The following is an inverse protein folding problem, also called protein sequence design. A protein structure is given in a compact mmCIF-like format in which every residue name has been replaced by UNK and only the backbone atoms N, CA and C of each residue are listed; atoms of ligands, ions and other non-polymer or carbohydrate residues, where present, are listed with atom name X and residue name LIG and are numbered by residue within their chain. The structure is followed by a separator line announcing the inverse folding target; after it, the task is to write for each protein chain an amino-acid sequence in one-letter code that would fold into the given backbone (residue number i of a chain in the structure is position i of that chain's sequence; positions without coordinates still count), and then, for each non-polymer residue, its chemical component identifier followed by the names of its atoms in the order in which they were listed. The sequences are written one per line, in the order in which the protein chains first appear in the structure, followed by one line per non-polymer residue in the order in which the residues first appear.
data_IF_186862848249
#
_entry.id   IF_186862848249
#
_cell.length_a   1.000
_cell.length_b   1.000
_cell.length_c   1.000
_cell.angle_alpha   90.00
_cell.angle_beta   90.00
_cell.angle_gamma   90.00
#
_symmetry.space_group_name_H-M   'P 1'
#
loop_
_entity.id
_entity.type
_entity.pdbx_description
1 polymer ?
#
# COMPACT_ATOMS: atom_id res chain seq x y z
N UNK A 1 -5.77 -13.82 10.88
CA UNK A 1 -4.83 -13.29 10.67
C UNK A 1 -5.25 -12.58 12.54
N UNK A 2 -4.00 -12.77 13.25
CA UNK A 2 -4.08 -12.09 14.97
C UNK A 2 -3.80 -11.26 14.60
N UNK A 3 -4.66 -9.82 15.65
CA UNK A 3 -4.40 -8.25 15.17
C UNK A 3 -3.15 -7.75 15.18
N UNK A 4 -2.02 -8.39 16.12
CA UNK A 4 -0.32 -8.01 16.04
C UNK A 4 -0.16 -8.26 14.74
N UNK A 5 -0.62 -9.53 14.13
CA UNK A 5 0.72 -10.31 13.16
C UNK A 5 -0.24 -9.34 11.76
N UNK A 6 -1.33 -8.50 12.00
CA UNK A 6 -1.60 -7.76 10.79
C UNK A 6 -1.03 -6.15 10.95
N UNK A 7 -1.30 -5.38 12.07
CA UNK A 7 -0.15 -4.57 12.04
C UNK A 7 1.11 -4.76 11.81
N UNK A 8 1.86 -5.58 12.58
CA UNK A 8 3.06 -5.98 11.91
C UNK A 8 3.34 -5.54 10.18
N UNK A 9 2.03 -6.49 9.59
CA UNK A 9 2.25 -6.15 8.39
C UNK A 9 2.08 -5.10 7.32
N UNK A 10 1.57 -4.35 7.92
CA UNK A 10 0.55 -3.06 7.84
C UNK A 10 1.97 -2.28 8.39
N UNK A 11 3.03 -1.98 9.22
CA UNK A 11 4.54 -1.53 9.17
C UNK A 11 5.05 -1.84 7.93
N UNK A 12 5.41 -3.52 8.02
CA UNK A 12 6.26 -3.76 7.12
C UNK A 12 5.77 -3.72 5.41
N UNK A 13 4.94 -3.67 4.70
CA UNK A 13 4.45 -3.10 3.74
C UNK A 13 4.68 -1.42 3.45
N UNK A 14 4.19 -0.59 4.68
CA UNK A 14 4.43 1.04 4.61
C UNK A 14 5.92 0.74 4.27
N UNK A 15 6.56 -0.02 5.45
CA UNK A 15 7.98 -0.09 5.00
C UNK A 15 9.04 0.15 3.75
N UNK A 16 8.09 -1.30 3.61
CA UNK A 16 9.18 -1.58 2.07
C UNK A 16 8.42 -0.69 0.79
N UNK A 17 7.12 -0.09 1.30
CA UNK A 17 7.25 0.77 0.46
C UNK A 17 7.67 2.05 0.33
N UNK A 18 8.63 2.68 1.20
CA UNK A 18 9.47 3.49 1.67
C UNK A 18 8.20 4.48 2.08
N UNK A 19 7.10 4.46 2.45
CA UNK A 19 6.32 5.67 3.47
C UNK A 19 6.54 5.86 4.49
N UNK A 20 8.03 6.45 4.80
CA UNK A 20 8.63 6.83 6.18
C UNK A 20 8.44 8.28 5.99
N UNK A 21 7.70 8.95 6.35
CA UNK A 21 7.80 10.78 6.69
C UNK A 21 8.60 11.20 5.22
N UNK A 22 8.11 11.02 4.13
CA UNK A 22 8.90 11.41 2.73
C UNK A 22 8.11 12.56 2.58
N UNK A 23 9.07 13.75 2.18
CA UNK A 23 8.36 14.79 1.29
C UNK A 23 8.51 14.05 -0.01
N UNK A 24 7.20 14.32 -1.21
CA UNK A 24 7.54 13.62 -2.33
C UNK A 24 8.18 13.68 -3.26
N UNK A 25 9.41 13.17 -3.62
CA UNK A 25 10.67 13.50 -3.87
C UNK A 25 10.37 12.09 -5.07
N UNK A 26 11.84 12.41 -6.00
CA UNK A 26 11.13 11.39 -7.48
C UNK A 26 11.70 9.88 -6.99
N UNK A 27 12.46 9.67 -6.39
CA UNK A 27 12.64 8.62 -5.72
C UNK A 27 11.29 7.63 -4.74
N UNK A 28 10.60 8.54 -4.56
CA UNK A 28 9.03 7.68 -3.78
C UNK A 28 8.17 7.38 -4.50
N UNK A 29 8.06 8.15 -5.52
CA UNK A 29 7.15 7.94 -6.90
C UNK A 29 7.33 6.42 -7.61
N UNK A 30 8.99 6.49 -7.52
CA UNK A 30 9.37 5.16 -8.84
C UNK A 30 9.05 3.49 -7.44
N UNK A 31 9.72 4.25 -6.36
CA UNK A 31 9.36 2.59 -5.26
C UNK A 31 7.62 2.49 -5.30
N UNK A 32 6.66 3.49 -5.09
CA UNK A 32 5.17 3.47 -5.68
C UNK A 32 4.93 2.79 -5.90
N UNK A 33 4.91 3.42 -7.88
CA UNK A 33 4.86 2.56 -9.35
C UNK A 33 5.32 0.86 -8.94
N UNK A 34 6.54 0.93 -8.60
CA UNK A 34 7.01 -0.69 -8.40
C UNK A 34 6.16 -1.39 -7.33
N UNK A 35 5.82 -0.56 -6.39
CA UNK A 35 4.97 -1.69 -5.63
C UNK A 35 3.35 -1.01 -5.63
N UNK A 36 2.85 -0.76 -6.49
CA UNK A 36 1.59 -0.66 -6.71
C UNK A 36 1.61 -1.64 -7.78
N UNK A 37 2.36 -1.80 -8.92
CA UNK A 37 2.58 -3.15 -9.90
C UNK A 37 2.49 -4.15 -9.16
N UNK A 38 3.51 -4.38 -8.19
CA UNK A 38 3.60 -5.48 -7.30
C UNK A 38 2.22 -6.20 -6.73
N UNK A 39 1.61 -5.53 -5.93
CA UNK A 39 0.44 -5.47 -5.11
C UNK A 39 -0.48 -4.22 -5.60
N UNK A 40 -1.40 -4.27 -6.79
CA UNK A 40 -2.35 -3.46 -6.66
C UNK A 40 -3.68 -3.61 -5.72
N UNK A 41 -3.73 -4.64 -5.00
CA UNK A 41 -4.83 -4.62 -4.38
C UNK A 41 -4.33 -3.74 -2.84
N UNK A 42 -3.33 -2.92 -2.48
CA UNK A 42 -2.37 -2.28 -2.00
C UNK A 42 -3.18 -0.83 -2.23
N UNK A 43 -4.68 -0.30 -1.54
CA UNK A 43 -5.33 1.48 -1.72
C UNK A 43 -3.96 1.82 -0.62
N UNK A 44 -4.35 3.48 -1.07
CA UNK A 44 -3.26 4.32 -0.36
C UNK A 44 -4.12 5.15 -0.04
N UNK A 45 -4.49 5.94 1.27
CA UNK A 45 -4.81 7.22 1.25
C UNK A 45 -3.47 8.41 1.26
N UNK A 46 -4.15 9.13 0.23
CA UNK A 46 -2.75 10.72 0.37
C UNK A 46 -1.88 10.82 -0.53
N UNK A 47 -1.55 10.31 -1.32
CA UNK A 47 -1.04 10.59 -3.02
C UNK A 47 -1.81 11.04 -4.24
N UNK A 48 -2.53 12.34 -3.58
CA UNK A 48 -3.02 13.37 -5.03
C UNK A 48 -1.89 13.13 -6.05
N UNK A 49 -2.12 12.51 -7.25
CA UNK A 49 -1.57 12.82 -8.13
C UNK A 49 -1.99 14.83 -7.91
N UNK A 50 -0.78 15.40 -7.58
CA UNK A 50 -0.39 16.69 -8.12
C UNK A 50 0.28 17.35 -8.88
N UNK A 51 -0.84 17.34 -10.21
CA UNK A 51 -0.38 18.51 -11.83
C UNK A 51 -1.69 18.93 -11.87
N UNK A 52 -1.46 20.20 -12.17
CA UNK A 52 -1.88 21.35 -12.43
C UNK A 52 -3.24 21.76 -11.96
N UNK A 53 -2.87 23.15 -11.52
CA UNK A 53 -3.56 24.43 -11.54
C UNK A 53 -3.86 25.18 -10.42
N UNK A 54 -2.60 26.19 -10.57
CA UNK A 54 -3.10 27.39 -9.80
C UNK A 54 -4.00 28.30 -10.17
N UNK A 55 -5.18 28.25 -9.57
CA UNK A 55 -6.10 29.47 -9.82
C UNK A 55 -6.27 30.09 -8.30
N UNK A 56 -6.06 31.56 -8.36
CA UNK A 56 -6.25 32.18 -7.03
C UNK A 56 -7.45 32.12 -6.92
N UNK A 57 -8.13 31.68 -5.38
CA UNK A 57 -9.45 32.21 -4.40
C UNK A 57 -8.67 33.73 -3.88
N UNK A 58 -9.59 34.51 -4.37
CA UNK A 58 -9.46 35.60 -4.08
C UNK A 58 -10.61 35.62 -3.18
N UNK A 59 -10.55 35.88 -1.89
CA UNK A 59 -11.52 36.49 -1.11
C UNK A 59 -12.67 37.55 -1.64
N UNK A 60 -13.86 36.75 -0.61
CA UNK A 60 -15.05 37.57 -1.09
C UNK A 60 -15.35 37.64 0.29
N UNK A 61 -15.86 38.40 1.41
CA UNK A 61 -16.50 37.99 2.62
C UNK A 61 -18.12 38.65 1.90
N UNK A 62 -19.03 37.34 2.74
CA UNK A 62 -20.54 37.89 2.56
C UNK A 62 -20.87 37.07 3.83
N UNK A 63 -21.17 37.92 5.18
CA UNK A 63 -21.85 37.29 6.50
C UNK A 63 -23.39 37.42 5.85
N UNK A 64 -24.26 36.41 6.07
CA UNK A 64 -25.26 37.05 6.61
C UNK A 64 -26.39 36.31 7.75
N UNK A 65 -26.72 37.73 8.88
CA UNK A 65 -27.17 37.15 10.11
C UNK A 65 -28.32 36.80 9.34
N UNK A 66 -29.35 36.10 10.31
CA UNK A 66 -30.63 35.24 10.06
C UNK A 66 -31.05 34.15 10.94
N UNK A 67 -31.51 34.73 12.30
CA UNK A 67 -32.69 34.40 12.75
C UNK A 67 -32.31 32.37 13.34
N UNK A 68 -32.92 32.16 14.49
CA UNK A 68 -32.63 31.72 15.34
C UNK A 68 -34.52 31.26 15.21
N UNK A 69 -34.87 29.78 14.91
CA UNK A 69 -36.44 29.26 14.59
C UNK A 69 -36.17 28.44 16.30
N UNK A 70 -37.29 28.61 16.89
CA UNK A 70 -38.12 27.34 17.79
C UNK A 70 -38.68 26.18 17.52
N UNK A 71 -38.17 25.42 17.85
CA UNK A 71 -39.28 24.06 16.83
C UNK A 71 -40.44 24.01 17.46
N UNK A 72 -41.52 23.89 16.81
CA UNK A 72 -42.64 22.97 16.16
C UNK A 72 -43.30 22.53 15.35
N UNK A 73 -43.89 21.30 15.21
CA UNK A 73 -44.23 20.35 14.84
C UNK A 73 -44.13 19.69 13.57
N UNK A 74 -43.03 18.67 13.47
CA UNK A 74 -43.57 17.54 11.98
C UNK A 74 -42.60 17.04 11.04
N UNK A 75 -41.70 18.01 11.12
CA UNK A 75 -40.79 17.90 10.43
C UNK A 75 -39.63 16.23 10.92
N UNK A 76 -39.29 16.14 9.62
CA UNK A 76 -38.17 14.66 10.21
C UNK A 76 -37.33 15.31 10.46
N UNK A 77 -35.86 15.33 11.78
CA UNK A 77 -35.35 15.56 12.04
C UNK A 77 -33.90 14.89 11.10
N UNK A 78 -34.62 14.70 9.87
CA UNK A 78 -33.51 13.82 9.05
C UNK A 78 -33.13 15.34 7.78
N UNK A 79 -31.72 15.50 7.77
CA UNK A 79 -31.11 16.89 6.90
C UNK A 79 -30.23 16.07 5.47
N UNK A 80 -30.09 16.36 4.31
CA UNK A 80 -29.55 15.42 3.74
C UNK A 80 -27.92 16.86 3.62
N UNK A 81 -26.76 16.03 3.91
CA UNK A 81 -25.65 17.09 3.84
C UNK A 81 -24.99 16.95 2.41
N UNK A 82 -24.56 17.58 2.23
CA UNK A 82 -23.42 17.66 0.24
C UNK A 82 -22.17 17.92 1.22
N UNK A 83 -21.43 16.69 0.87
CA UNK A 83 -19.93 16.59 1.47
C UNK A 83 -19.03 16.43 0.01
N UNK A 84 -18.38 17.62 0.38
CA UNK A 84 -16.98 17.73 -0.68
C UNK A 84 -16.26 17.84 -0.49
N UNK A 85 -15.46 16.95 -1.85
CA UNK A 85 -13.92 16.65 -1.54
C UNK A 85 -13.46 17.76 -2.03
N UNK A 86 -11.83 17.46 -1.74
CA UNK A 86 -10.73 18.58 -2.17
C UNK A 86 -10.40 18.35 -3.70
N UNK A 87 -11.13 17.26 -4.02
CA UNK A 87 -10.75 16.57 -5.58
C UNK A 87 -11.85 16.93 -6.24
N UNK A 88 -13.25 17.64 -5.91
CA UNK A 88 -14.83 18.17 -6.40
C UNK A 88 -15.48 17.08 -6.09
N UNK A 89 -15.83 16.21 -6.22
CA UNK A 89 -16.55 15.02 -5.55
C UNK A 89 -17.29 15.45 -4.62
N UNK A 90 -18.88 14.80 -4.87
CA UNK A 90 -19.56 15.40 -4.04
C UNK A 90 -20.55 14.30 -3.67
N UNK A 91 -20.67 13.89 -2.35
CA UNK A 91 -21.73 12.80 -1.99
C UNK A 91 -22.67 13.60 -1.19
N UNK A 92 -24.25 12.79 -1.37
CA UNK A 92 -25.32 13.28 -0.35
C UNK A 92 -24.96 11.80 0.84
N UNK A 93 -25.31 12.29 2.05
CA UNK A 93 -25.32 11.58 3.48
C UNK A 93 -26.35 12.09 3.80
N UNK A 94 -27.61 11.04 4.08
CA UNK A 94 -28.74 11.41 5.14
C UNK A 94 -28.55 11.19 6.93
N UNK A 95 -28.77 11.87 7.47
CA UNK A 95 -28.78 12.42 8.64
C UNK A 95 -29.20 12.77 9.53
N UNK A 96 -29.85 12.38 10.76
CA UNK A 96 -30.49 13.07 11.86
C UNK A 96 -29.96 14.26 12.58
N UNK A 97 -30.26 15.35 13.14
CA UNK A 97 -29.73 16.54 13.09
C UNK A 97 -29.41 15.99 14.87
N UNK A 98 -30.16 14.99 15.57
CA UNK A 98 -29.64 15.05 16.86
C UNK A 98 -28.09 13.40 16.96
N UNK A 99 -28.15 13.26 15.28
CA UNK A 99 -27.01 12.16 15.30
C UNK A 99 -25.46 13.21 15.39
N UNK A 100 -24.29 12.30 16.17
CA UNK A 100 -23.17 13.42 16.64
C UNK A 100 -22.21 13.49 15.16
N UNK A 101 -21.19 13.88 15.21
CA UNK A 101 -20.18 14.03 13.90
C UNK A 101 -19.53 12.74 13.94
N UNK A 102 -18.80 12.38 14.72
CA UNK A 102 -18.89 10.85 14.32
C UNK A 102 -19.90 9.43 13.64
N UNK A 103 -20.81 9.81 13.85
CA UNK A 103 -21.78 9.44 12.79
C UNK A 103 -21.90 9.69 11.33
N UNK A 104 -21.59 11.03 11.34
CA UNK A 104 -21.58 11.76 9.72
C UNK A 104 -20.32 10.97 9.12
N UNK A 105 -18.75 11.18 10.41
CA UNK A 105 -17.82 10.33 9.35
C UNK A 105 -17.69 8.48 8.97
N UNK A 106 -18.81 8.46 9.84
CA UNK A 106 -18.87 6.83 9.54
C UNK A 106 -19.41 6.96 8.51
N UNK A 107 -21.01 7.41 8.25
CA UNK A 107 -21.51 7.61 7.00
C UNK A 107 -20.54 7.98 5.66
N UNK A 108 -19.78 8.76 5.71
CA UNK A 108 -19.02 9.03 4.89
C UNK A 108 -17.91 8.34 4.34
N UNK A 109 -17.24 7.41 5.77
CA UNK A 109 -16.44 6.20 5.44
C UNK A 109 -17.16 4.89 4.48
N UNK A 110 -18.44 5.03 4.86
CA UNK A 110 -18.96 3.66 3.68
C UNK A 110 -19.00 4.01 2.55
N UNK A 111 -19.44 5.51 2.12
CA UNK A 111 -19.45 5.93 0.55
C UNK A 111 -17.95 5.78 0.37
N UNK A 112 -16.93 6.71 0.73
CA UNK A 112 -15.72 7.08 0.06
C UNK A 112 -14.39 6.10 0.43
N UNK A 113 -14.73 5.82 1.12
CA UNK A 113 -13.49 4.93 2.41
C UNK A 113 -12.59 5.27 2.54
N UNK A 114 -13.12 6.33 2.64
CA UNK A 114 -11.64 7.50 3.74
C UNK A 114 -11.80 7.39 5.18
N UNK A 115 -11.07 6.63 6.12
CA UNK A 115 -11.17 6.41 6.96
C UNK A 115 -11.15 7.39 7.89
N UNK A 116 -11.80 7.65 9.28
CA UNK A 116 -13.12 8.35 10.37
C UNK A 116 -11.54 9.45 11.28
N UNK A 117 -10.40 9.01 11.43
CA UNK A 117 -9.54 9.74 11.61
C UNK A 117 -8.94 10.71 11.21
N UNK A 118 -9.20 10.39 9.47
CA UNK A 118 -8.51 11.32 8.41
C UNK A 118 -9.43 12.16 8.24
N UNK A 119 -10.74 12.15 8.28
CA UNK A 119 -12.06 12.75 8.00
C UNK A 119 -12.07 13.94 9.09
N UNK A 120 -11.84 15.35 7.99
CA UNK A 120 -11.54 16.72 8.94
C UNK A 120 -12.87 17.32 8.19
N UNK A 121 -14.30 17.02 8.71
CA UNK A 121 -15.57 17.74 8.25
C UNK A 121 -15.43 19.09 8.61
N UNK A 122 -15.22 20.03 7.74
CA UNK A 122 -15.45 21.78 7.95
C UNK A 122 -16.84 22.62 7.13
N UNK A 123 -17.67 22.99 8.32
CA UNK A 123 -18.44 23.48 7.75
C UNK A 123 -18.37 25.19 8.47
N UNK A 124 -18.51 25.88 7.35
CA UNK A 124 -18.44 27.89 7.64
C UNK A 124 -17.03 28.18 8.41
N UNK A 125 -16.23 27.44 7.89
CA UNK A 125 -14.63 27.66 8.14
C UNK A 125 -14.24 26.97 9.78
N UNK A 126 -15.25 26.18 10.25
CA UNK A 126 -15.35 25.36 11.49
C UNK A 126 -15.08 23.80 11.48
N UNK A 127 -13.95 23.65 11.58
CA UNK A 127 -14.21 21.85 12.05
C UNK A 127 -15.21 21.28 13.06
N UNK A 128 -15.43 20.68 12.41
CA UNK A 128 -16.69 19.50 13.15
C UNK A 128 -15.73 18.70 14.25
N UNK A 129 -16.43 18.65 15.72
CA UNK A 129 -16.21 17.63 16.91
C UNK A 129 -16.92 16.64 16.70
N UNK A 130 -16.55 15.36 16.91
CA UNK A 130 -16.83 14.20 16.77
C UNK A 130 -18.04 13.59 18.08
N UNK A 131 -17.82 14.47 18.80
CA UNK A 131 -18.56 14.33 20.61
C UNK A 131 -19.80 15.53 20.06
N UNK A 132 -19.93 16.64 19.44
CA UNK A 132 -21.07 17.14 18.99
C UNK A 132 -21.82 17.10 18.02
N UNK A 133 -23.17 17.52 18.76
CA UNK A 133 -24.48 16.97 17.28
C UNK A 133 -24.38 17.68 15.98
N UNK A 134 -24.81 17.81 14.83
CA UNK A 134 -24.93 18.05 13.47
C UNK A 134 -25.87 18.84 14.02
N UNK A 135 -27.00 19.26 14.65
CA UNK A 135 -28.20 20.05 14.95
C UNK A 135 -27.26 21.79 15.34
N UNK A 136 -25.92 21.05 16.56
CA UNK A 136 -25.53 22.20 17.03
C UNK A 136 -24.78 23.53 16.20
N UNK A 137 -24.22 22.71 14.98
CA UNK A 137 -23.73 23.61 14.42
C UNK A 137 -24.69 24.55 13.49
N UNK A 138 -25.62 24.16 13.38
CA UNK A 138 -26.92 25.43 12.68
C UNK A 138 -26.99 24.77 11.43
N UNK A 139 -26.37 23.39 10.81
CA UNK A 139 -25.86 22.66 9.66
C UNK A 139 -28.03 23.06 9.23
N UNK A 140 -27.98 23.60 8.33
CA UNK A 140 -29.34 23.13 7.36
C UNK A 140 -29.07 22.00 6.39
N UNK A 141 -30.35 21.45 5.55
CA UNK A 141 -30.95 20.70 4.71
C UNK A 141 -29.92 21.26 3.92
N UNK A 142 -29.17 20.05 2.88
CA UNK A 142 -28.53 20.46 1.56
C UNK A 142 -27.10 21.87 1.71
N UNK A 143 -26.83 21.67 3.05
CA UNK A 143 -25.42 22.34 3.27
C UNK A 143 -24.30 21.70 3.02
N UNK A 144 -23.39 22.82 2.53
CA UNK A 144 -21.92 21.96 1.89
C UNK A 144 -21.17 22.12 3.06
N UNK A 145 -20.22 20.81 2.93
CA UNK A 145 -19.14 20.44 4.18
C UNK A 145 -18.43 19.91 3.62
N UNK A 146 -17.25 20.67 3.77
CA UNK A 146 -15.94 20.31 3.58
C UNK A 146 -15.34 19.09 3.91
N UNK A 147 -15.38 18.22 2.97
CA UNK A 147 -13.93 17.13 3.65
C UNK A 147 -12.57 17.56 2.87
N UNK A 148 -11.57 18.12 3.96
CA UNK A 148 -10.58 17.93 4.08
C UNK A 148 -9.84 16.66 4.62
N UNK A 149 -8.68 16.27 4.00
CA UNK A 149 -8.09 14.76 4.68
C UNK A 149 -6.74 15.65 5.17
N UNK A 150 -6.97 14.91 6.63
CA UNK A 150 -5.59 15.40 7.18
C UNK A 150 -4.73 13.96 7.20
N UNK A 151 -3.79 14.41 6.24
CA UNK A 151 -2.77 13.56 6.09
C UNK A 151 -1.14 13.63 7.26
N UNK A 152 -2.00 12.51 7.60
CA UNK A 152 -0.95 11.71 9.03
C UNK A 152 -0.13 10.78 7.85
N UNK A 153 1.18 10.22 7.94
CA UNK A 153 2.08 9.75 7.07
C UNK A 153 1.34 8.45 6.52
N UNK A 154 1.41 8.85 4.63
CA UNK A 154 0.33 7.71 4.01
C UNK A 154 0.38 6.20 4.57
N UNK A 155 -1.21 5.85 5.21
CA UNK A 155 -1.07 4.59 5.72
C UNK A 155 -1.48 3.65 4.41
N UNK A 156 -1.28 2.58 4.62
CA UNK A 156 -1.43 1.43 3.87
C UNK A 156 -2.89 1.04 4.03
N UNK A 157 -3.54 0.93 3.36
CA UNK A 157 -4.69 -0.17 3.87
C UNK A 157 -4.59 -1.33 3.20
N UNK A 158 -4.12 -2.26 4.05
CA UNK A 158 -4.27 -3.71 3.57
C UNK A 158 -5.60 -4.21 3.36
N UNK A 159 -6.13 -4.78 2.36
CA UNK A 159 -7.42 -5.66 2.26
C UNK A 159 -6.80 -6.75 2.77
N UNK A 160 -7.67 -7.01 3.76
CA UNK A 160 -7.93 -8.22 4.38
C UNK A 160 -7.92 -9.56 3.25
N UNK A 161 -8.31 -9.55 2.24
CA UNK A 161 -8.09 -10.34 1.31
C UNK A 161 -7.11 -10.32 0.62
N UNK A 162 -5.65 -9.48 1.13
CA UNK A 162 -4.49 -9.56 -0.01
C UNK A 162 -3.93 -10.91 0.69
N UNK A 163 -4.21 -11.24 1.79
CA UNK A 163 -3.03 -12.55 2.74
C UNK A 163 -3.78 -13.72 2.49
N UNK A 164 -3.06 -14.90 2.62
CA UNK A 164 -3.60 -16.23 2.22
C UNK A 164 -2.98 -17.40 3.78
N UNK A 165 -3.18 -16.32 5.10
CA UNK A 165 -2.78 -17.04 6.41
C UNK A 165 -2.77 -18.59 6.35
N UNK A 166 -3.76 -19.41 5.29
CA UNK A 166 -3.16 -20.80 5.72
C UNK A 166 -2.23 -21.25 5.42
N UNK A 167 -1.34 -20.54 4.76
CA UNK A 167 -0.07 -20.55 3.85
C UNK A 167 1.07 -19.73 4.48
N UNK A 168 0.82 -19.46 5.74
CA UNK A 168 2.12 -18.22 6.13
C UNK A 168 3.18 -19.54 6.54
N UNK A 169 3.94 -19.23 6.91
CA UNK A 169 5.37 -20.06 7.16
C UNK A 169 6.23 -19.55 8.02
N UNK A 170 6.38 -20.62 9.20
CA UNK A 170 7.61 -19.84 10.07
C UNK A 170 8.74 -20.32 9.80
N UNK A 171 10.27 -19.98 9.36
CA UNK A 171 10.90 -20.40 9.24
C UNK A 171 12.29 -20.23 10.24
N UNK A 172 11.87 -19.33 11.15
CA UNK A 172 13.20 -18.65 12.56
C UNK A 172 13.66 -20.11 12.88
N UNK A 173 13.08 -21.10 12.69
CA UNK A 173 14.09 -22.07 13.67
C UNK A 173 14.23 -23.31 12.48
N UNK A 174 14.26 -23.08 11.37
CA UNK A 174 14.70 -23.82 10.32
C UNK A 174 15.56 -23.96 9.30
N UNK A 175 16.19 -24.35 9.29
CA UNK A 175 18.32 -24.67 8.45
C UNK A 175 18.47 -25.95 7.75
N UNK A 176 18.33 -25.14 6.11
CA UNK A 176 17.96 -26.05 4.56
C UNK A 176 19.12 -27.09 4.43
N UNK A 177 20.61 -26.72 5.36
CA UNK A 177 21.97 -26.77 5.01
C UNK A 177 22.21 -27.04 3.62
N UNK A 178 22.58 -28.16 2.77
CA UNK A 178 22.92 -28.34 1.55
C UNK A 178 21.54 -28.70 0.49
N UNK A 179 20.64 -28.69 1.71
CA UNK A 179 19.20 -29.79 1.04
C UNK A 179 18.21 -28.77 0.48
N UNK A 180 18.05 -28.10 -0.68
CA UNK A 180 17.35 -27.10 -1.08
C UNK A 180 16.08 -27.58 -1.57
N UNK A 181 14.63 -27.81 -1.77
CA UNK A 181 13.74 -27.73 -2.66
C UNK A 181 13.77 -27.20 -4.08
N UNK A 182 13.51 -27.49 -4.82
CA UNK A 182 12.87 -27.15 -6.66
C UNK A 182 11.92 -26.51 -6.28
N UNK A 183 11.61 -25.57 -7.20
CA UNK A 183 10.60 -24.61 -7.54
C UNK A 183 10.60 -23.89 -8.56
N UNK A 184 9.88 -24.60 -10.08
CA UNK A 184 9.75 -23.58 -11.06
C UNK A 184 11.06 -24.32 -12.25
N UNK A 185 11.56 -25.79 -11.67
CA UNK A 185 13.35 -25.89 -12.11
C UNK A 185 13.90 -25.14 -11.65
N UNK A 186 14.00 -24.28 -11.01
CA UNK A 186 15.56 -23.71 -10.27
C UNK A 186 15.27 -24.70 -8.97
N UNK A 187 16.71 -23.95 -7.74
CA UNK A 187 16.57 -23.86 -6.31
C UNK A 187 15.71 -23.50 -5.67
N UNK A 188 15.26 -23.72 -4.77
CA UNK A 188 14.68 -22.65 -4.34
C UNK A 188 15.19 -22.48 -3.06
N UNK A 189 15.65 -21.69 -2.25
CA UNK A 189 16.54 -21.46 -1.22
C UNK A 189 15.56 -20.42 -0.16
N UNK A 190 15.30 -21.90 0.69
CA UNK A 190 13.82 -20.70 1.46
C UNK A 190 13.99 -19.92 2.64
N UNK A 191 13.65 -18.97 2.85
CA UNK A 191 13.96 -17.85 3.51
C UNK A 191 14.01 -18.36 4.85
N UNK A 192 15.23 -19.18 5.32
CA UNK A 192 15.34 -19.88 6.42
C UNK A 192 16.12 -18.60 7.70
N UNK A 193 15.43 -18.34 8.96
CA UNK A 193 15.81 -17.21 10.29
C UNK A 193 14.67 -16.23 9.99
N UNK A 194 13.75 -16.79 8.62
CA UNK A 194 12.85 -15.38 8.52
C UNK A 194 11.23 -16.17 8.85
N UNK A 195 9.98 -15.14 9.04
CA UNK A 195 8.63 -15.34 9.09
C UNK A 195 8.32 -14.77 7.65
N UNK A 196 7.74 -15.43 7.24
CA UNK A 196 6.50 -15.52 6.13
C UNK A 196 5.29 -15.40 5.91
N UNK A 197 4.62 -14.59 5.43
CA UNK A 197 3.14 -14.03 4.88
C UNK A 197 2.81 -14.56 4.06
N UNK A 198 1.63 -15.46 3.56
CA UNK A 198 1.40 -15.47 2.24
C UNK A 198 0.53 -14.45 1.49
N UNK A 199 0.44 -13.93 0.41
CA UNK A 199 -0.18 -13.24 -0.51
C UNK A 199 -1.24 -14.27 -1.20
N UNK A 200 -2.45 -13.98 -1.04
CA UNK A 200 -3.44 -14.55 -2.52
C UNK A 200 -3.00 -14.49 -3.71
N UNK A 201 -2.88 -15.56 -4.01
CA UNK A 201 -2.33 -15.36 -5.63
C UNK A 201 -2.93 -16.19 -6.00
N UNK A 202 -3.68 -17.71 -5.75
CA UNK A 202 -4.37 -18.17 -6.30
C UNK A 202 -6.04 -17.86 -7.29
N UNK A 203 -6.37 -17.83 -8.19
CA UNK A 203 -7.33 -17.08 -8.95
C UNK A 203 -7.64 -15.42 -9.35
N UNK A 204 -6.20 -15.58 -9.33
CA UNK A 204 -5.26 -13.81 -9.76
C UNK A 204 -5.34 -13.39 -10.82
N UNK A 205 -4.77 -14.56 -11.09
CA UNK A 205 -4.06 -14.66 -12.71
C UNK A 205 -4.38 -15.37 -13.97
N UNK A 206 -4.56 -15.41 -15.06
CA UNK A 206 -4.79 -16.48 -16.11
C UNK A 206 -5.17 -17.56 -15.45
N UNK A 207 -4.13 -18.25 -15.09
CA UNK A 207 -4.44 -19.61 -14.35
C UNK A 207 -3.48 -19.36 -13.24
N UNK A 208 -3.72 -20.91 -12.68
CA UNK A 208 -2.92 -21.31 -11.27
C UNK A 208 -1.45 -22.21 -11.66
N UNK A 209 -1.48 -22.96 -12.85
CA UNK A 209 -0.10 -24.00 -13.35
C UNK A 209 1.26 -23.01 -12.53
N UNK A 210 1.34 -21.84 -12.85
CA UNK A 210 2.11 -21.18 -11.98
C UNK A 210 2.22 -21.26 -10.56
N UNK A 211 1.65 -21.27 -10.27
CA UNK A 211 2.07 -21.63 -8.23
C UNK A 211 2.15 -22.81 -8.04
N UNK A 212 2.08 -24.00 -8.82
CA UNK A 212 2.08 -25.72 -8.33
C UNK A 212 3.32 -25.43 -7.78
N UNK A 213 3.35 -26.84 -6.77
CA UNK A 213 4.65 -27.39 -5.96
C UNK A 213 5.34 -28.34 -6.56
N UNK A 214 5.14 -28.87 -8.01
CA UNK A 214 5.56 -29.99 -8.21
C UNK A 214 7.09 -29.85 -8.40
N UNK A 215 8.06 -28.64 -8.22
CA UNK A 215 9.21 -28.69 -8.27
C UNK A 215 9.95 -28.06 -9.94
N UNK A 216 9.18 -28.55 -10.96
CA UNK A 216 9.45 -28.42 -12.23
C UNK A 216 8.37 -27.74 -12.95
N UNK A 217 9.01 -27.13 -14.11
CA UNK A 217 7.87 -26.53 -15.01
C UNK A 217 6.31 -27.50 -15.44
N UNK A 218 5.72 -26.56 -15.77
CA UNK A 218 5.20 -25.10 -16.22
C UNK A 218 5.12 -24.17 -14.84
N UNK A 219 5.95 -24.89 -13.13
CA UNK A 219 5.74 -23.87 -12.54
C UNK A 219 7.14 -22.75 -12.60
N UNK A 220 6.66 -21.76 -12.14
CA UNK A 220 7.56 -20.54 -11.67
C UNK A 220 8.63 -20.39 -10.71
N UNK A 221 9.88 -19.93 -10.98
CA UNK A 221 10.70 -19.58 -10.46
C UNK A 221 10.63 -19.08 -8.49
N UNK A 222 11.07 -19.20 -7.29
CA UNK A 222 11.03 -18.03 -6.37
C UNK A 222 12.11 -17.12 -6.31
N UNK A 223 11.91 -16.27 -6.44
CA UNK A 223 13.12 -15.15 -5.52
C UNK A 223 12.75 -13.61 -4.98
N UNK A 224 13.52 -13.21 -4.37
CA UNK A 224 13.18 -12.20 -3.39
C UNK A 224 13.49 -10.58 -3.94
N UNK A 225 13.00 -9.75 -3.69
CA UNK A 225 13.07 -8.66 -4.07
C UNK A 225 13.64 -7.62 -2.77
N UNK A 226 14.58 -7.15 -3.08
CA UNK A 226 15.19 -6.11 -2.01
C UNK A 226 14.37 -4.57 -2.82
N UNK A 227 13.84 -3.57 -2.00
CA UNK A 227 12.98 -2.52 -2.15
C UNK A 227 13.98 -1.14 -2.18
N UNK A 228 15.08 -1.27 -2.20
CA UNK A 228 15.76 -0.07 -2.46
C UNK A 228 16.51 0.19 -3.54
N UNK A 229 15.59 1.27 -4.65
CA UNK A 229 15.52 1.51 -5.84
C UNK A 229 17.78 2.27 -5.83
N UNK A 230 17.83 2.97 -5.13
CA UNK A 230 19.12 3.75 -4.99
C UNK A 230 20.15 3.06 -4.87
N UNK A 231 19.85 1.78 -3.96
CA UNK A 231 21.24 0.80 -3.64
C UNK A 231 21.02 -0.07 -5.36
N UNK A 232 19.87 -0.20 -5.64
CA UNK A 232 19.85 -0.97 -6.87
C UNK A 232 20.45 -0.11 -8.11
N UNK A 233 20.49 0.89 -8.07
CA UNK A 233 21.10 1.77 -8.96
C UNK A 233 22.72 1.93 -8.88
N UNK A 234 22.95 2.15 -7.55
CA UNK A 234 24.71 1.93 -7.54
C UNK A 234 25.13 0.14 -7.58
N UNK A 235 24.27 -1.03 -7.41
CA UNK A 235 24.81 -2.19 -7.56
C UNK A 235 24.75 -2.61 -9.22
N UNK A 236 23.82 -1.57 -10.02
CA UNK A 236 23.82 -1.99 -11.41
C UNK A 236 24.85 -0.97 -12.13
N UNK A 237 25.41 -0.02 -11.33
CA UNK A 237 26.25 0.76 -12.18
C UNK A 237 27.64 0.17 -11.86
N UNK A 238 27.57 -0.09 -10.58
CA UNK A 238 28.96 -1.35 -10.33
C UNK A 238 29.37 -2.23 -11.32
N UNK A 239 28.14 -2.79 -11.38
CA UNK A 239 28.54 -4.02 -11.78
C UNK A 239 29.08 -3.88 -13.44
N UNK A 240 28.11 -2.85 -13.91
CA UNK A 240 28.40 -2.22 -15.53
C UNK A 240 30.03 -1.80 -15.10
N UNK A 241 30.54 -1.30 -14.25
CA UNK A 241 31.76 -0.67 -14.33
C UNK A 241 33.10 -2.38 -14.39
N UNK A 242 32.50 -3.26 -13.79
CA UNK A 242 33.08 -4.15 -13.31
C UNK A 242 33.34 -5.19 -14.40
N UNK A 243 32.28 -5.28 -15.14
CA UNK A 243 32.18 -6.06 -16.56
C UNK A 243 30.97 -5.43 -17.36
N UNK A 244 32.47 -4.97 -18.61
CA UNK A 244 31.51 -3.74 -20.25
C UNK A 244 30.71 -5.44 -20.57
N UNK A 245 30.71 -6.45 -20.52
CA UNK A 245 30.06 -7.36 -21.27
C UNK A 245 28.40 -7.66 -20.10
N UNK A 246 28.36 -7.38 -19.44
CA UNK A 246 26.76 -6.72 -18.88
C UNK A 246 26.44 -5.89 -18.77
N UNK A 247 26.78 -4.60 -19.57
CA UNK A 247 26.67 -3.19 -20.08
C UNK A 247 25.44 -3.01 -20.91
N UNK A 248 25.25 -4.35 -21.54
CA UNK A 248 24.34 -4.43 -22.53
C UNK A 248 22.90 -5.11 -22.38
N UNK A 249 23.27 -5.68 -20.88
CA UNK A 249 22.26 -6.84 -20.09
C UNK A 249 21.45 -6.11 -18.91
N UNK A 250 22.20 -4.86 -18.32
CA UNK A 250 22.11 -4.24 -17.25
C UNK A 250 21.06 -2.82 -17.95
N UNK A 251 19.62 -3.18 -17.81
CA UNK A 251 19.08 -1.86 -18.60
C UNK A 251 18.12 -1.49 -17.11
N UNK A 252 16.83 -0.56 -17.24
CA UNK A 252 16.15 -0.38 -15.97
C UNK A 252 14.92 -1.29 -16.43
N UNK A 253 14.34 -2.10 -14.86
CA UNK A 253 13.78 -2.99 -15.00
C UNK A 253 13.50 -3.35 -13.82
N UNK A 254 12.68 -4.35 -13.25
CA UNK A 254 13.08 -5.14 -12.28
C UNK A 254 13.78 -5.64 -12.21
N UNK A 255 14.64 -5.92 -10.46
CA UNK A 255 15.89 -7.09 -10.24
C UNK A 255 15.13 -7.80 -8.80
N UNK A 256 15.21 -9.23 -9.31
CA UNK A 256 15.28 -9.87 -8.12
C UNK A 256 16.22 -11.26 -7.67
N UNK A 257 16.50 -11.91 -6.55
CA UNK A 257 17.25 -12.65 -6.67
C UNK A 257 16.74 -13.98 -6.21
N UNK A 258 17.76 -15.00 -6.18
CA UNK A 258 17.26 -16.63 -5.66
C UNK A 258 17.49 -16.57 -4.06
N UNK A 259 18.75 -15.44 -3.74
CA UNK A 259 19.18 -15.10 -2.51
C UNK A 259 18.12 -15.05 -1.41
N UNK A 260 17.41 -14.89 -0.34
CA UNK A 260 17.32 -13.65 0.38
C UNK A 260 18.44 -13.22 1.22
N UNK A 261 19.45 -13.48 1.29
CA UNK A 261 20.26 -12.99 2.04
C UNK A 261 21.19 -11.93 1.04
N UNK A 262 21.24 -12.19 -0.42
CA UNK A 262 21.61 -11.01 -1.46
C UNK A 262 20.15 -10.09 -1.69
N UNK A 263 18.91 -10.18 -1.10
CA UNK A 263 18.05 -9.18 -1.04
C UNK A 263 17.90 -8.15 -0.22
N UNK A 264 18.57 -8.66 1.17
CA UNK A 264 18.96 -8.16 2.78
C UNK A 264 19.94 -6.73 2.58
N UNK A 265 20.25 -6.80 1.13
CA UNK A 265 21.60 -5.51 0.96
C UNK A 265 20.47 -4.52 0.63
N UNK A 266 19.55 -4.57 0.22
CA UNK A 266 18.63 -3.60 -0.47
C UNK A 266 16.95 -3.75 0.46
N UNK A 267 16.98 -4.36 1.39
CA UNK A 267 16.08 -4.10 2.20
C UNK A 267 15.91 -3.33 3.17
N UNK A 268 14.93 -2.75 3.13
CA UNK A 268 13.87 -1.74 4.06
C UNK A 268 13.93 -1.95 5.69
N UNK A 269 14.24 -1.56 6.34
CA UNK A 269 13.91 -1.74 8.23
C UNK A 269 13.01 -0.97 8.98
N UNK A 270 12.44 -1.35 9.56
CA UNK A 270 11.52 -0.50 10.07
C UNK A 270 11.23 -0.76 11.91
N UNK A 271 10.47 -0.22 12.23
CA UNK A 271 10.58 -0.50 13.62
C UNK A 271 9.11 -0.90 14.07
N UNK A 272 8.72 -1.60 15.20
CA UNK A 272 7.44 -2.11 15.74
C UNK A 272 7.71 -2.31 16.94
N UNK A 273 6.70 -2.26 17.79
CA UNK A 273 7.03 -2.42 19.80
C UNK A 273 8.42 -2.68 19.98
N UNK A 274 9.02 -1.57 19.83
CA UNK A 274 10.38 -1.51 20.24
C UNK A 274 11.45 -2.39 19.56
N UNK A 275 11.05 -2.99 18.80
CA UNK A 275 12.22 -4.06 17.70
C UNK A 275 12.18 -3.44 16.62
N UNK A 276 13.25 -3.65 16.33
CA UNK A 276 13.72 -3.49 14.37
C UNK A 276 13.09 -4.94 13.24
N UNK A 277 13.50 -4.67 12.75
CA UNK A 277 12.98 -5.15 11.69
C UNK A 277 13.33 -5.27 10.08
N UNK A 278 13.48 -6.19 9.66
CA UNK A 278 13.44 -6.36 7.86
C UNK A 278 12.41 -6.35 6.96
N UNK A 279 12.09 -6.36 5.90
CA UNK A 279 11.13 -6.41 5.28
C UNK A 279 11.59 -6.91 3.76
N UNK A 280 11.41 -8.22 3.61
CA UNK A 280 11.82 -8.11 1.70
C UNK A 280 10.49 -8.88 1.25
N UNK A 281 10.50 -8.85 -0.03
CA UNK A 281 9.43 -9.63 -0.78
C UNK A 281 9.25 -11.03 -1.57
N UNK A 282 8.89 -11.49 -1.49
CA UNK A 282 9.35 -13.22 -2.18
C UNK A 282 8.15 -12.97 -3.44
N UNK A 283 8.69 -13.16 -4.62
CA UNK A 283 7.91 -13.52 -5.84
C UNK A 283 8.29 -15.20 -6.75
N UNK A 284 7.21 -14.73 -7.73
CA UNK A 284 7.45 -15.76 -8.19
C UNK A 284 7.66 -15.13 -10.01
N UNK A 285 8.92 -15.57 -10.79
CA UNK A 285 9.36 -15.74 -11.77
C UNK A 285 9.02 -16.32 -12.98
N UNK A 286 9.33 -16.04 -14.23
CA UNK A 286 8.98 -16.83 -15.23
C UNK A 286 9.91 -16.84 -16.35
N UNK A 287 11.03 -16.74 -15.96
CA UNK A 287 12.17 -16.87 -16.98
C UNK A 287 12.31 -18.00 -17.98
N UNK A 288 11.62 -18.87 -18.15
CA UNK A 288 11.15 -19.48 -19.32
C UNK A 288 10.14 -18.48 -20.44
N UNK A 289 10.03 -17.96 -20.15
CA UNK A 289 9.19 -17.05 -21.33
C UNK A 289 10.16 -16.35 -21.87
N UNK A 290 11.40 -15.80 -21.89
CA UNK A 290 12.51 -15.46 -22.33
C UNK A 290 12.51 -13.58 -22.35
N UNK A 291 11.35 -13.29 -21.21
CA UNK A 291 11.25 -12.36 -20.83
C UNK A 291 11.72 -11.87 -19.64
N UNK A 292 12.10 -12.69 -19.01
CA UNK A 292 13.04 -13.03 -17.62
C UNK A 292 13.89 -13.36 -17.68
N UNK A 293 15.15 -12.92 -17.37
CA UNK A 293 16.56 -13.49 -17.66
C UNK A 293 17.29 -13.72 -15.98
N UNK A 294 18.52 -14.32 -16.03
CA UNK A 294 19.49 -14.69 -14.91
C UNK A 294 20.70 -13.40 -15.29
N UNK A 295 20.90 -12.83 -14.83
CA UNK A 295 22.06 -11.76 -15.26
C UNK A 295 22.90 -12.16 -14.08
N UNK A 296 24.54 -12.33 -14.69
CA UNK A 296 25.24 -13.13 -13.78
C UNK A 296 25.30 -13.82 -12.45
N UNK A 297 24.25 -15.02 -12.88
CA UNK A 297 24.13 -16.07 -11.98
C UNK A 297 22.89 -15.61 -10.72
N UNK A 298 23.17 -14.73 -10.37
CA UNK A 298 22.94 -14.28 -9.25
C UNK A 298 21.54 -13.32 -8.72
N UNK A 299 20.83 -12.65 -10.10
CA UNK A 299 20.01 -11.49 -10.18
C UNK A 299 19.08 -12.19 -11.55
N UNK A 300 18.06 -11.96 -11.22
CA UNK A 300 16.78 -12.58 -11.97
C UNK A 300 16.51 -10.75 -12.63
N UNK A 301 16.53 -10.03 -13.94
CA UNK A 301 15.80 -9.30 -14.42
C UNK A 301 14.62 -9.84 -15.21
N UNK A 302 13.61 -9.17 -14.76
CA UNK A 302 12.04 -8.83 -15.31
C UNK A 302 11.66 -7.28 -16.00
N UNK A 303 11.38 -7.90 -17.54
CA UNK A 303 11.03 -6.11 -18.27
C UNK A 303 9.66 -5.87 -17.44
N UNK A 304 8.50 -6.60 -17.10
CA UNK A 304 7.13 -5.70 -17.15
C UNK A 304 6.86 -7.36 -16.02
N UNK A 305 5.70 -6.45 -14.63
CA UNK A 305 5.42 -7.59 -14.10
C UNK A 305 4.47 -8.57 -14.67
N UNK A 306 4.28 -8.64 -15.77
CA UNK A 306 3.66 -9.67 -16.60
C UNK A 306 4.43 -11.24 -15.99
N UNK A 307 5.46 -11.08 -15.70
CA UNK A 307 6.52 -12.14 -15.64
C UNK A 307 6.66 -12.16 -14.43
N UNK A 308 6.73 -11.61 -13.64
CA UNK A 308 6.98 -11.31 -11.73
C UNK A 308 5.37 -11.69 -11.06
N UNK A 309 4.54 -12.31 -10.30
CA UNK A 309 3.85 -12.22 -9.36
C UNK A 309 4.79 -12.06 -7.73
N UNK A 310 4.15 -11.53 -7.22
CA UNK A 310 4.29 -11.33 -5.89
C UNK A 310 3.27 -12.37 -5.21
N UNK A 311 3.72 -13.16 -4.06
CA UNK A 311 4.10 -14.60 -3.32
C UNK A 311 3.61 -14.58 -1.93
N UNK A 312 4.75 -13.92 -1.81
CA UNK A 312 4.42 -13.85 0.12
C UNK A 312 5.55 -12.22 0.66
N UNK A 313 5.15 -11.84 1.35
CA UNK A 313 6.02 -10.87 2.46
C UNK A 313 7.10 -11.76 3.40
N UNK A 314 8.26 -11.63 3.68
CA UNK A 314 9.54 -12.66 5.11
C UNK A 314 9.93 -10.88 5.72
N UNK A 315 9.36 -11.64 6.91
CA UNK A 315 9.72 -10.29 7.87
C UNK A 315 10.71 -11.07 9.10
N UNK A 316 11.76 -10.55 9.18
CA UNK A 316 12.70 -11.05 10.34
C UNK A 316 12.98 -9.98 11.16
N UNK A 317 13.52 -10.11 12.37
CA UNK A 317 13.68 -9.09 13.28
C UNK A 317 15.45 -8.96 12.85
N UNK A 318 16.06 -7.77 13.69
CA UNK A 318 17.02 -7.31 13.12
C UNK A 318 18.22 -6.46 14.34
#
# INVERSE_FOLDING_TARGET
MNPTNAELLSAAITAGLGIQNASPNDTFLEDFKFYSALCPEVTFSGISQSRQEEVKLQSSSSNPSGNFINPSSGSSDYVILKVRTLTGTCILVEINLSDNVSKLKQKVFEQLQIPIERQDLVYSGRHLENANTIGSYGIANQSPIHLAIRLSSPEVFLSQNLFDPGYDYDFTSINDGNNHPRRGGYIYYRPCGWRRFALKAAGKYENDVWLNSSGGRPEWAVTYHGTDSEKLQELLNKKKAENRNLESQIVRGFYSTFHIETAMQFGKTFTFQNNTYMVIFQSRENIDSGKARVIDGEYVYSETFDYMRPYSICIKRV
#
